data_IF_545814897317
#
_entry.id   IF_545814897317
#
_cell.length_a   1.000
_cell.length_b   1.000
_cell.length_c   1.000
_cell.angle_alpha   90.00
_cell.angle_beta   90.00
_cell.angle_gamma   90.00
#
_symmetry.space_group_name_H-M   'P 1'
#
loop_
_entity.id
_entity.type
_entity.pdbx_description
1 polymer ?
#
# COMPACT_ATOMS: atom_id res chain seq x y z
N UNK A 1 20.76 17.98 4.04
CA UNK A 1 19.60 16.57 3.82
C UNK A 1 18.73 16.59 5.00
N UNK A 2 17.93 17.69 5.46
CA UNK A 2 16.75 17.98 6.03
C UNK A 2 15.43 17.88 4.78
N UNK A 3 15.76 18.12 3.73
CA UNK A 3 14.91 18.86 2.72
C UNK A 3 14.30 17.48 1.70
N UNK A 4 15.21 16.30 1.96
CA UNK A 4 14.81 15.17 1.27
C UNK A 4 13.69 14.15 1.55
N UNK A 5 13.70 14.58 2.94
CA UNK A 5 12.64 13.53 3.58
C UNK A 5 11.01 14.14 3.52
N UNK A 6 11.15 15.14 3.29
CA UNK A 6 9.83 15.89 3.07
C UNK A 6 9.11 15.49 1.94
N UNK A 7 10.03 15.23 0.43
CA UNK A 7 9.49 14.55 -0.79
C UNK A 7 9.27 13.06 -0.57
N UNK A 8 10.35 12.54 0.52
CA UNK A 8 10.64 11.25 0.41
C UNK A 8 9.16 9.97 0.55
N UNK A 9 8.22 11.11 1.64
CA UNK A 9 6.62 10.51 2.43
C UNK A 9 5.58 10.85 1.34
N UNK A 10 5.74 11.58 0.55
CA UNK A 10 4.45 11.46 -0.13
C UNK A 10 4.74 11.13 -1.50
N UNK A 11 5.97 10.96 -2.34
CA UNK A 11 6.49 10.14 -3.03
C UNK A 11 5.77 8.52 -2.84
N UNK A 12 6.52 8.20 -2.01
CA UNK A 12 6.92 6.48 -1.12
C UNK A 12 4.68 6.57 -1.08
N UNK A 13 4.04 7.44 -0.87
CA UNK A 13 2.42 7.54 -0.18
C UNK A 13 1.86 7.08 -1.94
N UNK A 14 2.38 8.13 -2.64
CA UNK A 14 2.04 8.38 -4.31
C UNK A 14 1.97 6.60 -5.12
N UNK A 15 3.00 6.21 -4.98
CA UNK A 15 4.07 5.15 -5.57
C UNK A 15 2.73 4.04 -4.58
N UNK A 16 2.30 3.84 -2.99
CA UNK A 16 1.93 3.21 -2.59
C UNK A 16 0.31 2.49 -3.01
N UNK A 17 0.03 4.16 -2.70
CA UNK A 17 -1.47 4.45 -2.93
C UNK A 17 -1.96 3.95 -4.74
N UNK A 18 -0.95 4.16 -5.36
CA UNK A 18 -1.42 3.73 -7.05
C UNK A 18 -1.13 1.96 -6.81
N UNK A 19 0.34 1.24 -6.46
CA UNK A 19 -0.26 0.43 -6.27
C UNK A 19 -1.14 -0.82 -5.83
N UNK A 20 -2.02 0.03 -4.61
CA UNK A 20 -3.09 -0.21 -4.06
C UNK A 20 -4.34 -0.64 -4.96
N UNK A 21 -4.47 0.60 -5.94
CA UNK A 21 -5.37 0.90 -6.94
C UNK A 21 -5.42 0.36 -8.13
N UNK A 22 -3.97 -0.27 -8.40
CA UNK A 22 -4.10 -1.14 -9.78
C UNK A 22 -4.13 -2.24 -8.85
N UNK A 23 -3.85 -2.93 -8.26
CA UNK A 23 -3.85 -4.65 -7.60
C UNK A 23 -5.59 -4.44 -7.08
N UNK A 24 -6.16 -3.89 -6.41
CA UNK A 24 -7.76 -3.87 -6.40
C UNK A 24 -8.26 -3.88 -7.24
N UNK A 25 -7.86 -2.66 -8.42
CA UNK A 25 -8.96 -2.98 -9.65
C UNK A 25 -9.17 -4.28 -10.64
N UNK A 26 -7.37 -4.83 -10.71
CA UNK A 26 -7.47 -6.33 -10.95
C UNK A 26 -7.92 -7.33 -10.35
N UNK A 27 -8.14 -7.01 -9.16
CA UNK A 27 -8.94 -8.27 -8.31
C UNK A 27 -10.24 -8.28 -8.59
N UNK A 28 -10.99 -7.25 -8.06
CA UNK A 28 -12.32 -6.47 -8.45
C UNK A 28 -12.36 -7.23 -9.56
N UNK A 29 -11.99 -6.32 -10.70
CA UNK A 29 -12.32 -6.58 -12.51
C UNK A 29 -12.40 -8.24 -12.50
N UNK A 30 -11.14 -8.75 -12.18
CA UNK A 30 -11.10 -10.47 -12.59
C UNK A 30 -12.19 -11.21 -11.60
N UNK A 31 -12.49 -10.75 -10.47
CA UNK A 31 -13.24 -11.54 -9.47
C UNK A 31 -14.66 -11.10 -10.04
N UNK A 32 -15.09 -10.21 -10.64
CA UNK A 32 -16.74 -9.54 -10.78
C UNK A 32 -16.85 -8.96 -9.48
N UNK A 33 -16.37 -8.68 -8.52
CA UNK A 33 -16.49 -8.14 -7.07
C UNK A 33 -17.18 -7.25 -7.12
N UNK A 34 -18.66 -7.06 -6.91
CA UNK A 34 -19.10 -5.58 -6.96
C UNK A 34 -20.46 -5.96 -8.15
N UNK A 35 -21.61 -5.80 -7.58
CA UNK A 35 -23.04 -5.91 -8.34
C UNK A 35 -23.07 -4.86 -8.60
N UNK A 36 -22.75 -3.55 -8.05
CA UNK A 36 -22.49 -2.08 -8.02
C UNK A 36 -21.18 -2.11 -8.79
N UNK A 37 -20.60 -1.81 -10.08
CA UNK A 37 -19.12 -1.57 -10.16
C UNK A 37 -19.10 -0.03 -9.96
N UNK A 38 -19.27 0.44 -9.96
CA UNK A 38 -20.07 1.84 -9.71
C UNK A 38 -19.69 2.44 -8.26
N UNK A 39 -20.19 1.95 -7.44
CA UNK A 39 -19.78 2.13 -5.92
C UNK A 39 -18.63 1.75 -5.61
N UNK A 40 -18.02 0.53 -6.00
CA UNK A 40 -16.63 0.28 -5.65
C UNK A 40 -15.86 0.69 -5.96
N UNK A 41 -16.04 1.75 -7.22
CA UNK A 41 -15.06 2.48 -7.75
C UNK A 41 -15.16 3.76 -7.58
N UNK A 42 -16.14 4.10 -6.85
CA UNK A 42 -15.95 5.40 -5.82
C UNK A 42 -15.67 5.26 -4.92
N UNK A 43 -15.69 4.28 -3.96
CA UNK A 43 -15.33 3.97 -2.27
C UNK A 43 -13.24 3.56 -2.77
N UNK A 44 -12.99 2.94 -4.10
CA UNK A 44 -11.44 2.81 -3.81
C UNK A 44 -10.88 4.16 -4.12
N UNK A 45 -11.27 5.23 -5.20
CA UNK A 45 -10.99 6.39 -5.67
C UNK A 45 -10.74 7.26 -4.84
N UNK A 46 -12.28 7.52 -3.67
CA UNK A 46 -12.05 8.60 -2.72
C UNK A 46 -11.89 7.84 -1.43
N UNK A 47 -12.22 6.71 -1.13
CA UNK A 47 -11.82 6.41 0.45
C UNK A 47 -10.20 5.60 0.60
N UNK A 48 -9.93 4.48 0.04
CA UNK A 48 -8.99 3.60 -0.24
C UNK A 48 -7.39 4.15 -0.79
N UNK A 49 -7.64 5.27 -1.77
CA UNK A 49 -6.73 5.33 -2.20
C UNK A 49 -6.07 7.08 -1.30
N UNK A 50 -6.95 7.61 -1.03
CA UNK A 50 -6.38 8.80 -0.19
C UNK A 50 -6.25 8.27 1.02
N UNK A 51 -6.63 7.16 1.83
CA UNK A 51 -6.31 6.96 2.98
C UNK A 51 -5.17 6.00 2.93
N UNK A 52 -4.92 5.47 1.82
CA UNK A 52 -3.43 4.82 1.52
C UNK A 52 -2.46 5.49 1.71
N UNK A 53 -2.63 6.61 0.77
CA UNK A 53 -1.60 7.47 0.54
C UNK A 53 -1.36 8.06 2.02
N UNK A 54 -2.21 8.60 2.63
CA UNK A 54 -2.23 9.70 3.86
C UNK A 54 -1.39 8.60 4.73
N UNK A 55 -1.29 6.96 5.12
CA UNK A 55 -0.99 6.67 5.69
C UNK A 55 0.69 5.93 5.61
N UNK A 56 0.93 5.50 4.30
CA UNK A 56 2.03 5.71 3.50
C UNK A 56 2.91 6.88 3.49
N UNK A 57 2.58 7.87 3.28
CA UNK A 57 3.21 9.18 3.69
C UNK A 57 3.60 9.62 4.92
N UNK A 58 2.74 9.60 6.18
CA UNK A 58 2.84 9.55 7.36
C UNK A 58 4.06 8.28 7.92
N UNK A 59 3.58 7.09 7.73
CA UNK A 59 4.88 6.56 8.20
C UNK A 59 5.90 6.32 7.82
N UNK A 60 6.35 6.34 6.21
CA UNK A 60 7.46 6.90 5.91
C UNK A 60 8.28 7.82 6.02
N UNK A 61 7.55 8.93 6.35
CA UNK A 61 7.97 10.25 6.92
C UNK A 61 8.49 10.21 8.46
N UNK A 62 7.79 9.59 9.06
CA UNK A 62 8.26 8.90 10.71
C UNK A 62 9.36 8.20 10.61
N UNK A 63 9.46 6.70 9.77
CA UNK A 63 10.15 5.90 10.01
C UNK A 63 11.83 6.75 9.43
N UNK A 64 11.36 7.87 8.12
CA UNK A 64 13.01 8.24 7.74
C UNK A 64 13.24 9.10 8.96
N UNK A 65 12.41 9.87 9.50
CA UNK A 65 13.04 10.77 10.78
C UNK A 65 13.74 10.33 11.73
N UNK A 66 12.87 8.91 12.24
CA UNK A 66 13.60 8.38 13.53
C UNK A 66 14.44 7.80 12.96
N UNK A 67 14.77 7.02 11.66
CA UNK A 67 16.63 6.46 11.81
C UNK A 67 17.44 7.43 11.48
N UNK A 68 17.10 8.56 10.78
CA UNK A 68 18.06 9.70 10.38
C UNK A 68 18.42 10.55 12.02
N UNK A 69 17.56 9.52 13.17
CA UNK A 69 18.18 10.38 14.49
C UNK A 69 19.66 9.40 14.96
N UNK A 70 19.40 8.47 14.32
CA UNK A 70 20.67 7.32 15.01
C UNK A 70 22.15 7.62 14.46
N UNK A 71 23.27 7.90 15.55
CA UNK A 71 24.49 8.37 14.89
C UNK A 71 24.76 6.92 14.14
N UNK A 72 24.62 6.76 13.21
CA UNK A 72 25.08 5.94 12.45
C UNK A 72 25.68 6.39 11.00
N UNK A 73 26.85 5.90 10.85
CA UNK A 73 27.41 6.20 9.44
C UNK A 73 26.42 5.80 7.92
N UNK A 74 25.49 4.71 8.32
CA UNK A 74 24.88 4.47 7.08
C UNK A 74 23.58 4.93 7.37
N UNK A 75 23.00 5.64 8.12
CA UNK A 75 21.86 5.98 8.93
C UNK A 75 20.50 6.69 7.70
N UNK A 76 21.41 7.35 6.58
CA UNK A 76 20.64 7.60 5.50
C UNK A 76 20.08 6.60 4.65
N UNK A 77 20.63 5.38 3.94
CA UNK A 77 20.30 4.17 3.42
C UNK A 77 19.65 3.10 4.30
N UNK A 78 19.96 3.20 5.70
CA UNK A 78 18.70 2.37 6.55
C UNK A 78 17.72 3.09 6.17
N UNK A 79 17.47 4.25 6.89
CA UNK A 79 15.75 5.25 6.58
C UNK A 79 15.58 5.23 5.48
N UNK A 80 16.12 5.23 4.32
CA UNK A 80 15.51 4.89 2.80
C UNK A 80 14.74 3.53 2.82
N UNK A 81 15.76 2.82 2.65
CA UNK A 81 15.69 1.06 3.29
C UNK A 81 14.15 0.83 4.13
N UNK A 82 14.52 1.48 5.59
CA UNK A 82 13.08 1.34 6.65
C UNK A 82 11.44 2.07 5.57
N UNK A 83 11.90 3.12 5.50
CA UNK A 83 10.75 3.82 4.39
C UNK A 83 10.10 3.33 3.39
N UNK A 84 11.06 2.51 2.61
CA UNK A 84 10.65 1.61 1.52
C UNK A 84 9.74 0.30 2.08
N UNK A 85 9.92 -0.28 2.84
CA UNK A 85 9.95 -1.70 3.57
C UNK A 85 8.43 -1.50 4.41
N UNK A 86 8.12 -0.46 4.72
CA UNK A 86 6.68 0.38 5.66
C UNK A 86 5.98 0.37 4.83
N UNK A 87 6.27 1.04 3.47
CA UNK A 87 5.21 1.45 2.62
C UNK A 87 4.91 0.22 2.06
N UNK A 88 5.61 -1.32 1.83
CA UNK A 88 5.12 -2.01 0.79
C UNK A 88 4.63 -3.07 1.72
N UNK A 89 4.58 -3.00 3.39
CA UNK A 89 3.95 -3.51 4.13
C UNK A 89 2.44 -3.16 4.51
N UNK A 90 2.65 -1.74 4.32
CA UNK A 90 1.34 -1.16 4.11
C UNK A 90 0.44 -1.48 3.26
N UNK A 91 0.91 -1.24 1.67
CA UNK A 91 0.61 -1.73 0.70
C UNK A 91 -0.20 -3.10 1.01
N UNK A 92 0.68 -3.83 1.22
CA UNK A 92 0.14 -5.37 1.35
C UNK A 92 -0.48 -5.52 2.29
N UNK A 93 -0.53 -5.26 3.69
CA UNK A 93 -1.96 -5.12 4.56
C UNK A 93 -2.92 -4.63 3.88
N UNK A 94 -3.13 -4.23 3.65
CA UNK A 94 -4.24 -3.17 2.48
C UNK A 94 -5.43 -3.31 1.94
N UNK A 95 -4.22 -4.62 0.61
CA UNK A 95 -4.95 -5.12 -0.45
C UNK A 95 -5.01 -6.20 0.01
N UNK A 96 -4.72 -6.87 1.59
CA UNK A 96 -4.94 -8.59 1.92
C UNK A 96 -6.47 -8.34 2.90
N UNK A 97 -6.61 -6.80 3.69
CA UNK A 97 -7.76 -6.73 4.27
C UNK A 97 -8.89 -6.27 3.52
N UNK A 98 -8.75 -5.86 2.14
CA UNK A 98 -9.49 -5.81 1.21
C UNK A 98 -9.94 -6.83 -0.03
N UNK A 99 -9.07 -7.78 0.12
CA UNK A 99 -9.58 -8.85 -0.68
C UNK A 99 -9.74 -10.24 0.49
N UNK A 100 -10.07 -10.02 1.64
CA UNK A 100 -10.87 -11.18 2.52
C UNK A 100 -12.30 -11.09 2.99
N UNK A 101 -12.80 -10.15 2.54
CA UNK A 101 -14.56 -10.24 2.96
C UNK A 101 -15.49 -10.43 2.11
N UNK A 102 -15.26 -11.58 1.37
CA UNK A 102 -16.12 -12.98 0.42
C UNK A 102 -16.38 -13.90 0.83
N UNK A 103 -16.37 -14.09 2.07
CA UNK A 103 -17.49 -15.54 2.50
C UNK A 103 -18.25 -16.15 1.59
N UNK A 104 -17.87 -16.75 0.16
CA UNK A 104 -18.78 -17.05 -0.67
C UNK A 104 -18.37 -18.18 -1.33
N UNK A 105 -17.57 -18.96 -0.79
CA UNK A 105 -16.93 -20.35 -0.92
C UNK A 105 -15.87 -20.33 -2.71
N UNK A 106 -15.72 -19.26 -3.38
CA UNK A 106 -14.77 -18.80 -4.45
C UNK A 106 -14.15 -18.06 -4.21
N UNK A 107 -13.13 -18.80 -4.11
CA UNK A 107 -11.15 -18.84 -4.22
C UNK A 107 -11.24 -17.97 -5.17
N UNK A 108 -11.43 -16.47 -5.77
CA UNK A 108 -11.09 -15.80 -6.98
C UNK A 108 -9.86 -15.36 -6.69
N UNK A 109 -8.43 -16.16 -6.96
CA UNK A 109 -7.72 -15.92 -6.58
C UNK A 109 -7.02 -15.14 -8.28
N UNK A 110 -5.98 -13.72 -8.35
CA UNK A 110 -5.56 -13.46 -9.62
C UNK A 110 -4.46 -14.41 -10.05
N UNK A 111 -4.30 -13.94 -11.11
CA UNK A 111 -3.11 -14.90 -12.15
C UNK A 111 -2.02 -14.79 -11.39
N UNK A 112 -1.72 -13.54 -11.02
CA UNK A 112 -0.13 -13.05 -10.22
C UNK A 112 -0.27 -12.72 -8.67
N UNK A 113 -1.08 -13.97 -8.17
CA UNK A 113 -1.54 -13.96 -6.95
C UNK A 113 -0.26 -15.00 -6.60
N UNK A 114 0.40 -14.70 -5.35
CA UNK A 114 1.59 -15.65 -4.98
C UNK A 114 0.85 -16.99 -4.14
N UNK A 115 1.45 -18.22 -4.72
CA UNK A 115 1.15 -19.70 -4.13
C UNK A 115 1.72 -20.08 -2.88
N UNK A 116 2.50 -19.48 -2.26
CA UNK A 116 3.01 -19.55 -1.07
C UNK A 116 2.45 -18.93 -0.16
N UNK A 117 1.60 -18.06 -0.36
CA UNK A 117 0.81 -17.35 0.67
C UNK A 117 -0.39 -18.21 0.93
N UNK A 118 -0.86 -19.05 2.07
CA UNK A 118 -2.23 -19.37 2.47
C UNK A 118 -2.95 -18.80 2.47
N UNK A 119 -3.98 -19.46 1.93
CA UNK A 119 -5.36 -18.50 1.84
C UNK A 119 -6.27 -19.36 2.62
#
# INVERSE_FOLDING_TARGET
MRWAGWWLGPLLGGIGAYAVYVLLREIWGSCRIGINASARGFELMFGDVPRTFLIIALLSGVAYTLLCRIPVKWSVMLAVFGATTAAVVVVWITVSLRYYPYTDGYDCIPPWWPSWIPL
#
